data_IF_520979383927
#
_entry.id   IF_520979383927
#
_cell.length_a   1.000
_cell.length_b   1.000
_cell.length_c   1.000
_cell.angle_alpha   90.00
_cell.angle_beta   90.00
_cell.angle_gamma   90.00
#
_symmetry.space_group_name_H-M   'P 1'
#
loop_
_entity.id
_entity.type
_entity.pdbx_description
1 polymer ?
#
# COMPACT_ATOMS: atom_id res chain seq x y z
N UNK A 1 -8.01 -26.76 15.71
CA UNK A 1 -8.96 -25.60 15.86
C UNK A 1 -9.00 -24.74 15.10
N UNK A 2 -8.32 -24.19 14.28
CA UNK A 2 -8.33 -23.27 12.84
C UNK A 2 -7.30 -23.80 11.53
N UNK A 3 -7.08 -23.51 10.80
CA UNK A 3 -6.70 -23.64 9.72
C UNK A 3 -6.77 -22.14 8.57
N UNK A 4 -5.89 -21.58 8.94
CA UNK A 4 -5.58 -20.26 7.84
C UNK A 4 -4.80 -20.40 6.66
N UNK A 5 -5.12 -19.55 5.59
CA UNK A 5 -4.05 -20.10 4.39
C UNK A 5 -3.68 -18.28 3.96
N UNK A 6 -2.36 -18.15 3.55
CA UNK A 6 -1.68 -17.00 3.05
C UNK A 6 -1.01 -16.24 4.33
N UNK A 7 -0.04 -15.40 3.62
CA UNK A 7 0.83 -14.56 4.80
C UNK A 7 0.68 -13.67 5.04
N UNK A 8 -0.67 -12.46 4.37
CA UNK A 8 -0.68 -11.23 4.51
C UNK A 8 -2.07 -10.80 5.56
N UNK A 9 -2.94 -11.87 5.44
CA UNK A 9 -4.22 -11.34 6.24
C UNK A 9 -4.11 -11.90 7.36
N UNK A 10 -4.79 -10.87 8.26
CA UNK A 10 -4.80 -11.37 9.69
C UNK A 10 -6.27 -12.14 9.95
N UNK A 11 -6.13 -13.26 10.95
CA UNK A 11 -7.22 -13.82 11.16
C UNK A 11 -7.52 -14.27 12.90
N UNK A 12 -8.51 -14.93 13.32
CA UNK A 12 -8.75 -14.82 14.45
C UNK A 12 -9.51 -16.43 14.70
N UNK A 13 -9.31 -16.52 15.94
CA UNK A 13 -10.00 -18.14 16.53
C UNK A 13 -10.25 -18.12 17.49
N UNK A 14 -11.50 -18.35 17.83
CA UNK A 14 -12.40 -19.03 18.99
C UNK A 14 -11.78 -20.11 19.78
N UNK A 15 -11.30 -19.70 20.85
CA UNK A 15 -10.89 -20.94 22.00
C UNK A 15 -11.58 -21.57 23.04
N UNK A 16 -12.69 -20.67 23.32
CA UNK A 16 -13.20 -20.81 24.60
C UNK A 16 -13.47 -22.21 24.66
N UNK A 17 -14.16 -23.22 24.03
CA UNK A 17 -14.48 -24.45 24.75
C UNK A 17 -13.37 -24.88 24.75
N UNK A 18 -12.10 -25.00 23.77
CA UNK A 18 -10.97 -25.76 24.18
C UNK A 18 -9.96 -25.50 25.62
N UNK A 19 -10.11 -23.95 25.87
CA UNK A 19 -9.46 -23.78 27.58
C UNK A 19 -9.70 -24.85 28.43
N UNK A 20 -8.52 -25.04 29.49
CA UNK A 20 -8.58 -25.23 30.51
C UNK A 20 -7.60 -25.05 31.80
N UNK A 21 -7.57 -25.75 32.90
CA UNK A 21 -6.74 -25.07 33.76
C UNK A 21 -5.23 -24.80 33.46
N UNK A 22 -4.40 -25.39 32.86
CA UNK A 22 -3.40 -25.49 32.26
C UNK A 22 -3.72 -25.29 30.40
N UNK A 23 -3.27 -24.63 29.73
CA UNK A 23 -3.16 -24.95 27.92
C UNK A 23 -2.05 -24.63 27.48
N UNK A 24 -1.46 -25.13 26.63
CA UNK A 24 -1.04 -25.13 25.55
C UNK A 24 -1.23 -24.99 24.34
N UNK A 25 -0.59 -23.71 23.37
CA UNK A 25 -1.21 -23.36 22.02
C UNK A 25 0.14 -23.86 21.40
N UNK A 26 -0.58 -24.95 20.59
CA UNK A 26 0.72 -25.39 19.42
C UNK A 26 0.05 -24.30 18.18
N UNK A 27 1.16 -23.80 17.38
CA UNK A 27 0.75 -22.89 15.63
C UNK A 27 1.91 -23.98 15.10
N UNK A 28 0.88 -24.83 13.81
CA UNK A 28 2.32 -25.19 12.84
C UNK A 28 2.14 -24.53 11.78
N UNK A 29 3.43 -23.58 11.47
CA UNK A 29 3.54 -23.22 9.83
C UNK A 29 4.37 -24.26 8.63
N UNK A 30 3.22 -24.18 7.72
CA UNK A 30 3.82 -24.51 6.71
C UNK A 30 4.05 -23.53 5.26
N UNK A 31 5.18 -23.42 4.84
CA UNK A 31 5.50 -22.39 3.76
C UNK A 31 6.23 -23.05 3.03
N UNK A 32 6.06 -23.16 1.78
CA UNK A 32 6.86 -23.72 0.61
C UNK A 32 6.92 -22.94 -0.55
N UNK A 33 8.18 -21.62 -0.61
CA UNK A 33 8.42 -20.67 -1.50
C UNK A 33 8.50 -21.38 -2.74
N UNK A 34 8.25 -22.69 -3.32
CA UNK A 34 8.12 -23.22 -4.66
C UNK A 34 7.27 -22.82 -4.94
N UNK A 35 6.28 -23.28 -4.60
CA UNK A 35 4.97 -23.20 -4.49
C UNK A 35 4.83 -21.39 -4.84
N UNK A 36 4.30 -21.17 -6.11
CA UNK A 36 3.99 -19.78 -6.63
C UNK A 36 2.43 -19.35 -6.19
N UNK A 37 1.83 -20.83 -5.88
CA UNK A 37 0.13 -20.13 -6.30
C UNK A 37 -0.58 -18.85 -5.40
N UNK A 38 0.22 -19.06 -4.23
CA UNK A 38 -0.03 -18.22 -3.14
C UNK A 38 0.77 -16.67 -3.21
N UNK A 39 0.30 -15.59 -3.13
CA UNK A 39 0.91 -14.38 -2.54
C UNK A 39 1.91 -14.27 -1.76
N UNK A 40 3.09 -13.77 -2.80
CA UNK A 40 4.56 -14.23 -1.69
C UNK A 40 5.37 -12.47 -2.02
N UNK A 41 4.85 -11.98 -2.76
CA UNK A 41 5.42 -10.88 -3.03
C UNK A 41 7.16 -10.51 -3.20
N UNK A 42 8.05 -9.74 -2.66
CA UNK A 42 8.99 -10.00 -3.66
C UNK A 42 10.39 -11.24 -2.98
N UNK A 43 9.78 -11.87 -2.12
CA UNK A 43 10.78 -12.72 -1.48
C UNK A 43 10.91 -14.25 -2.48
N UNK A 44 12.34 -14.51 -2.96
CA UNK A 44 12.65 -15.67 -3.74
C UNK A 44 13.76 -16.40 -2.58
N UNK A 45 13.45 -17.76 -3.11
CA UNK A 45 14.76 -18.64 -2.44
C UNK A 45 16.64 -18.02 -3.08
N UNK A 46 16.46 -17.72 -3.84
CA UNK A 46 18.04 -17.05 -4.70
C UNK A 46 18.08 -15.76 -4.64
N UNK A 47 17.75 -14.94 -3.51
CA UNK A 47 17.38 -13.48 -3.11
C UNK A 47 18.81 -12.48 -4.57
N UNK A 48 18.65 -11.30 -4.46
CA UNK A 48 19.50 -10.57 -5.38
C UNK A 48 18.80 -9.59 -6.21
N UNK A 49 19.12 -8.61 -6.80
CA UNK A 49 18.93 -7.35 -7.63
C UNK A 49 17.78 -7.01 -6.36
N UNK A 50 16.45 -6.83 -7.22
CA UNK A 50 14.96 -6.12 -6.28
C UNK A 50 14.51 -7.68 -6.00
N UNK A 51 14.97 -8.64 -5.91
CA UNK A 51 14.26 -9.39 -5.03
C UNK A 51 14.84 -10.04 -3.78
N UNK A 52 14.31 -10.03 -2.56
CA UNK A 52 14.98 -10.19 -1.64
C UNK A 52 14.27 -11.76 -0.42
N UNK A 53 15.51 -11.47 0.83
CA UNK A 53 15.27 -12.88 1.71
C UNK A 53 13.71 -13.34 2.45
N UNK A 54 13.59 -14.52 1.89
CA UNK A 54 12.26 -15.15 1.97
C UNK A 54 11.93 -15.52 3.42
N UNK A 55 10.88 -14.73 4.40
CA UNK A 55 10.76 -14.97 5.50
C UNK A 55 9.74 -16.74 5.71
N UNK A 56 9.69 -17.16 6.32
CA UNK A 56 8.65 -18.66 6.99
C UNK A 56 8.22 -18.19 8.45
N UNK A 57 6.86 -18.64 8.68
CA UNK A 57 6.43 -18.74 9.67
C UNK A 57 5.20 -17.40 10.12
N UNK A 58 5.14 -16.94 11.54
CA UNK A 58 4.05 -15.85 11.70
C UNK A 58 5.20 -15.04 11.58
N UNK A 59 5.05 -13.65 11.31
CA UNK A 59 5.68 -12.62 11.25
C UNK A 59 5.19 -11.25 12.03
N UNK A 60 4.02 -11.49 12.00
CA UNK A 60 3.07 -10.28 12.49
C UNK A 60 3.00 -10.69 14.43
N UNK A 61 2.36 -9.77 15.03
CA UNK A 61 2.17 -10.31 16.22
C UNK A 61 0.68 -11.12 16.56
N UNK A 62 0.97 -12.18 17.65
CA UNK A 62 0.24 -13.05 18.12
C UNK A 62 -0.56 -12.53 19.81
N UNK A 63 -1.54 -12.61 19.93
CA UNK A 63 -1.93 -12.21 20.96
C UNK A 63 -3.26 -12.78 21.20
N UNK A 64 -3.90 -12.79 22.54
CA UNK A 64 -4.87 -13.56 23.27
C UNK A 64 -5.94 -12.52 24.26
N UNK A 65 -6.95 -12.40 23.45
CA UNK A 65 -7.85 -11.54 24.41
C UNK A 65 -9.31 -12.31 24.96
N UNK A 66 -9.73 -11.27 25.86
CA UNK A 66 -10.74 -11.98 26.91
C UNK A 66 -12.33 -10.92 26.49
N UNK A 67 -13.00 -11.71 25.13
CA UNK A 67 -14.08 -10.72 25.38
C UNK A 67 -15.39 -11.20 25.53
N UNK A 68 -16.30 -10.34 25.83
CA UNK A 68 -17.80 -10.78 25.82
C UNK A 68 -18.66 -11.70 24.93
N UNK A 69 -19.49 -12.12 25.30
CA UNK A 69 -20.43 -12.59 24.73
C UNK A 69 -20.58 -12.18 23.52
N UNK A 70 -21.46 -10.97 23.41
CA UNK A 70 -21.82 -10.55 22.21
C UNK A 70 -20.50 -9.34 22.01
N UNK A 71 -19.70 -8.90 21.57
CA UNK A 71 -18.49 -8.26 20.50
C UNK A 71 -18.77 -8.05 19.89
N UNK A 72 -17.85 -6.90 18.84
CA UNK A 72 -17.54 -6.45 18.06
C UNK A 72 -16.06 -7.16 17.44
N UNK A 73 -16.55 -8.27 16.66
CA UNK A 73 -15.63 -8.66 16.46
C UNK A 73 -15.07 -7.97 15.23
N UNK A 74 -15.42 -6.72 14.25
CA UNK A 74 -14.89 -6.50 13.04
C UNK A 74 -15.98 -4.56 13.29
N UNK A 75 -14.59 -3.73 12.66
CA UNK A 75 -15.20 -2.55 12.65
C UNK A 75 -15.40 -2.23 11.20
N UNK A 76 -15.93 -2.13 10.45
CA UNK A 76 -16.14 -1.18 9.09
C UNK A 76 -16.15 0.53 8.90
N UNK A 77 -15.50 0.89 8.74
CA UNK A 77 -16.12 2.53 8.43
C UNK A 77 -15.60 2.71 6.93
N UNK A 78 -16.45 3.95 6.05
CA UNK A 78 -16.97 3.76 5.04
C UNK A 78 -17.16 5.18 4.89
N UNK A 79 -16.16 5.56 4.15
CA UNK A 79 -16.40 7.38 3.84
C UNK A 79 -16.80 7.51 2.36
N UNK A 80 -18.00 8.23 2.85
CA UNK A 80 -18.66 9.31 1.88
C UNK A 80 -18.32 10.56 1.76
N UNK A 81 -16.81 10.95 1.60
CA UNK A 81 -16.74 12.41 1.42
C UNK A 81 -17.23 13.74 2.86
N UNK A 82 -18.43 13.78 2.61
CA UNK A 82 -18.33 14.58 4.04
C UNK A 82 -19.13 14.05 4.55
N UNK A 83 -19.20 12.60 4.92
CA UNK A 83 -20.06 11.66 5.80
C UNK A 83 -19.29 10.64 5.91
N UNK A 84 -19.17 9.58 7.05
CA UNK A 84 -18.37 8.34 7.30
C UNK A 84 -19.68 7.28 8.13
N UNK A 85 -19.97 6.60 7.57
CA UNK A 85 -20.90 5.22 8.26
C UNK A 85 -20.03 4.18 8.88
N UNK A 86 -20.32 4.01 9.69
CA UNK A 86 -19.58 2.91 10.80
C UNK A 86 -20.71 1.85 11.12
N UNK A 87 -20.18 0.36 10.85
CA UNK A 87 -21.04 -0.52 10.93
C UNK A 87 -19.74 -1.58 11.73
N UNK A 88 -20.73 -2.40 12.75
CA UNK A 88 -20.19 -3.68 13.28
C UNK A 88 -20.68 -4.75 12.65
N UNK A 89 -19.74 -6.01 12.80
CA UNK A 89 -19.63 -7.29 12.59
C UNK A 89 -19.82 -8.23 14.17
N UNK A 90 -20.97 -8.51 14.26
CA UNK A 90 -21.82 -9.05 13.86
C UNK A 90 -22.88 -7.56 14.28
N UNK A 91 -23.96 -7.67 13.47
CA UNK A 91 -25.09 -6.07 13.92
C UNK A 91 -25.40 -6.11 15.15
N UNK A 92 -24.42 -5.14 15.87
CA UNK A 92 -25.13 -4.78 17.38
C UNK A 92 -25.67 -3.57 17.20
N UNK A 93 -27.11 -3.46 18.89
CA UNK A 93 -27.08 -2.09 18.95
C UNK A 93 -26.40 -1.28 20.07
N UNK A 94 -25.94 0.13 19.86
CA UNK A 94 -25.05 0.86 20.86
C UNK A 94 -25.29 1.90 20.64
N UNK A 95 -24.38 2.53 20.93
CA UNK A 95 -24.34 4.07 20.58
C UNK A 95 -22.24 4.87 20.19
N UNK A 96 -22.27 5.28 19.31
CA UNK A 96 -21.15 5.82 19.04
C UNK A 96 -21.16 7.62 19.21
N UNK A 97 -20.01 8.09 20.12
CA UNK A 97 -20.13 8.77 21.43
C UNK A 97 -18.57 9.08 20.14
N UNK A 98 -18.94 10.02 19.76
CA UNK A 98 -17.39 11.04 18.50
C UNK A 98 -17.06 12.31 19.12
N UNK A 99 -16.05 12.54 19.79
CA UNK A 99 -15.47 13.71 19.99
C UNK A 99 -15.61 14.99 19.75
N UNK A 100 -16.05 15.78 20.30
CA UNK A 100 -17.00 17.14 19.67
C UNK A 100 -18.29 17.35 18.84
N UNK A 101 -18.76 16.15 18.68
CA UNK A 101 -19.34 15.65 17.71
C UNK A 101 -20.75 15.32 18.34
N UNK A 102 -20.87 14.38 19.71
CA UNK A 102 -22.11 14.28 20.29
C UNK A 102 -21.92 12.79 20.11
N UNK A 103 -23.15 12.03 20.64
CA UNK A 103 -23.53 11.16 20.44
C UNK A 103 -24.31 10.55 19.48
N UNK A 104 -24.38 9.72 18.93
CA UNK A 104 -25.66 8.76 17.60
C UNK A 104 -25.23 7.59 17.86
N UNK A 105 -27.04 7.14 17.47
CA UNK A 105 -27.29 5.62 17.93
C UNK A 105 -27.01 5.09 17.11
N UNK A 106 -26.33 3.33 17.16
CA UNK A 106 -26.05 2.46 16.00
C UNK A 106 -27.03 1.62 16.44
N UNK A 107 -28.22 1.51 15.47
CA UNK A 107 -29.70 0.86 14.97
C UNK A 107 -29.41 0.00 13.96
N UNK A 108 -29.41 -1.39 13.87
CA UNK A 108 -28.99 -2.63 13.63
C UNK A 108 -27.38 -2.33 12.64
N UNK A 109 -26.84 -2.36 13.84
CA UNK A 109 -25.43 -2.32 13.66
C UNK A 109 -24.79 -1.25 12.78
N UNK A 110 -25.41 -0.24 12.42
CA UNK A 110 -24.91 0.68 11.49
C UNK A 110 -25.47 2.48 12.44
N UNK A 111 -24.49 3.45 11.94
CA UNK A 111 -24.52 4.16 12.14
C UNK A 111 -23.92 5.30 11.08
N UNK A 112 -24.96 6.50 10.35
CA UNK A 112 -23.94 7.44 9.72
C UNK A 112 -23.84 8.80 10.04
N UNK A 113 -22.62 9.05 10.53
CA UNK A 113 -21.67 10.13 11.21
C UNK A 113 -21.97 11.40 9.99
N UNK A 114 -22.32 12.36 10.19
CA UNK A 114 -22.58 13.87 8.88
C UNK A 114 -22.40 15.05 9.97
N UNK A 115 -20.85 15.33 9.98
CA UNK A 115 -20.75 16.59 10.80
C UNK A 115 -21.02 17.93 9.79
N UNK A 116 -21.70 18.90 10.37
CA UNK A 116 -22.23 20.12 9.86
C UNK A 116 -20.89 20.97 9.00
N UNK A 117 -19.80 20.92 9.84
CA UNK A 117 -18.63 21.82 9.30
C UNK A 117 -17.49 20.37 9.56
N UNK A 118 -16.94 19.60 8.39
CA UNK A 118 -16.44 18.60 8.21
C UNK A 118 -15.30 19.00 8.47
N UNK A 119 -13.76 18.74 9.44
CA UNK A 119 -12.43 18.74 8.78
C UNK A 119 -11.97 17.71 8.35
N UNK A 120 -11.47 18.26 6.84
CA UNK A 120 -11.19 17.20 6.09
C UNK A 120 -9.68 17.14 6.61
N UNK A 121 -9.83 15.39 6.59
CA UNK A 121 -7.95 14.76 6.53
C UNK A 121 -7.25 14.75 5.17
N UNK A 122 -5.75 15.70 5.92
CA UNK A 122 -5.02 16.59 4.72
C UNK A 122 -4.05 15.89 5.00
N UNK A 123 -2.81 15.60 4.25
CA UNK A 123 -1.16 15.47 4.64
C UNK A 123 -0.97 16.55 5.62
N UNK A 124 -1.49 17.58 5.41
CA UNK A 124 -0.74 18.96 6.26
C UNK A 124 -1.64 18.67 7.51
N UNK A 125 -3.11 18.49 7.63
CA UNK A 125 -3.84 18.42 8.69
C UNK A 125 -4.46 16.98 8.60
N UNK A 126 -3.52 16.23 9.10
CA UNK A 126 -4.25 14.78 9.42
C UNK A 126 -5.17 14.60 10.64
N UNK A 127 -6.74 15.77 10.65
CA UNK A 127 -6.97 15.41 11.34
C UNK A 127 -8.23 13.98 11.47
N UNK A 128 -7.80 13.68 12.65
CA UNK A 128 -8.96 12.63 13.02
C UNK A 128 -10.16 12.60 14.06
N UNK A 129 -10.87 12.09 14.03
CA UNK A 129 -12.48 12.11 14.46
C UNK A 129 -12.59 10.40 15.36
N UNK A 130 -11.83 11.33 16.89
CA UNK A 130 -11.73 10.22 17.65
C UNK A 130 -13.22 9.71 18.23
N UNK A 131 -13.61 8.39 18.42
CA UNK A 131 -14.84 8.01 18.94
C UNK A 131 -14.80 6.60 19.45
N UNK A 132 -15.89 6.38 20.74
CA UNK A 132 -16.12 5.16 21.05
C UNK A 132 -16.89 4.82 20.66
N UNK A 133 -17.45 3.10 20.68
CA UNK A 133 -18.81 2.91 20.37
C UNK A 133 -18.62 1.45 21.81
N UNK A 134 -19.78 2.18 22.35
CA UNK A 134 -20.76 1.03 23.34
C UNK A 134 -21.49 0.53 23.03
N UNK A 135 -21.85 -0.74 23.05
CA UNK A 135 -23.02 -1.81 23.09
C UNK A 135 -23.55 -2.04 24.65
N UNK A 136 -24.33 -3.03 24.94
CA UNK A 136 -24.71 -3.48 25.85
C UNK A 136 -23.42 -4.39 27.05
N UNK A 137 -22.61 -4.71 26.36
CA UNK A 137 -21.79 -6.24 26.54
C UNK A 137 -20.31 -5.49 26.35
N UNK A 138 -19.78 -4.15 25.39
CA UNK A 138 -18.71 -4.12 24.49
C UNK A 138 -18.16 -2.41 24.76
N UNK A 139 -17.07 -2.47 24.37
CA UNK A 139 -17.02 -1.29 24.15
C UNK A 139 -15.43 -1.34 23.92
N UNK A 140 -15.51 0.15 22.12
CA UNK A 140 -14.51 -0.28 22.00
C UNK A 140 -13.95 1.37 21.40
N UNK A 141 -12.72 1.56 21.38
CA UNK A 141 -12.68 3.05 20.80
C UNK A 141 -11.63 2.67 19.84
N UNK A 142 -12.24 4.09 18.25
CA UNK A 142 -11.54 4.02 17.40
C UNK A 142 -11.57 5.31 16.86
N UNK A 143 -11.70 5.39 15.53
CA UNK A 143 -11.29 6.64 15.20
C UNK A 143 -11.58 6.98 13.31
N UNK A 144 -11.91 7.76 12.93
CA UNK A 144 -12.12 7.91 11.27
C UNK A 144 -11.72 9.30 10.83
N UNK A 145 -11.86 9.28 9.57
CA UNK A 145 -11.32 10.50 8.71
C UNK A 145 -12.68 11.07 7.77
N UNK A 146 -12.73 11.89 7.29
CA UNK A 146 -13.54 12.97 6.37
C UNK A 146 -12.50 13.21 5.13
N UNK A 147 -12.82 12.85 4.29
CA UNK A 147 -12.37 12.80 2.73
C UNK A 147 -12.81 12.54 1.64
N UNK A 148 -12.34 13.35 0.81
CA UNK A 148 -12.90 12.51 -0.62
C UNK A 148 -11.65 12.57 -1.99
N UNK A 149 -11.98 11.86 -2.54
CA UNK A 149 -11.26 11.42 -3.62
C UNK A 149 -11.72 11.36 -5.03
N UNK A 150 -11.78 12.30 -5.89
CA UNK A 150 -12.49 12.22 -7.11
C UNK A 150 -11.31 12.56 -8.41
N UNK A 151 -11.92 12.46 -9.89
CA UNK A 151 -11.29 13.18 -10.84
C UNK A 151 -11.85 13.96 -11.43
N UNK A 152 -11.24 14.70 -11.67
CA UNK A 152 -11.77 16.30 -12.29
C UNK A 152 -11.14 16.45 -13.60
N UNK A 153 -11.63 17.08 -14.77
CA UNK A 153 -10.78 18.39 -15.42
C UNK A 153 -10.91 19.21 -15.22
N UNK A 154 -9.55 19.61 -14.93
CA UNK A 154 -9.16 21.20 -14.44
C UNK A 154 -7.98 21.38 -15.81
N UNK A 155 -8.52 22.76 -16.88
CA UNK A 155 -8.21 22.92 -17.86
C UNK A 155 -8.71 22.36 -18.80
N UNK A 156 -7.19 21.62 -19.40
CA UNK A 156 -7.25 20.65 -20.59
C UNK A 156 -7.08 19.42 -20.20
N UNK A 157 -6.67 18.53 -19.06
CA UNK A 157 -6.00 17.76 -18.09
C UNK A 157 -6.45 17.14 -17.10
N UNK A 158 -7.34 15.49 -17.25
CA UNK A 158 -7.87 14.90 -15.88
C UNK A 158 -6.90 14.89 -14.84
N UNK A 159 -7.64 15.39 -13.52
CA UNK A 159 -6.48 15.72 -12.30
C UNK A 159 -6.95 14.30 -11.49
N UNK A 160 -6.27 14.19 -10.50
CA UNK A 160 -6.72 13.45 -9.08
C UNK A 160 -6.80 14.70 -8.34
N UNK A 161 -7.73 14.06 -7.42
CA UNK A 161 -8.14 15.76 -6.59
C UNK A 161 -8.56 14.79 -5.20
N UNK A 162 -8.03 15.49 -4.29
CA UNK A 162 -8.41 15.63 -2.65
C UNK A 162 -9.23 16.61 -1.97
N UNK A 163 -10.29 16.03 -1.27
CA UNK A 163 -11.14 17.20 -0.81
C UNK A 163 -11.56 18.20 -2.00
N UNK A 164 -11.74 18.03 -3.26
CA UNK A 164 -12.30 18.66 -4.03
C UNK A 164 -11.53 19.56 -4.31
N UNK A 165 -9.91 19.21 -4.53
CA UNK A 165 -9.04 19.98 -5.36
C UNK A 165 -7.66 19.44 -6.14
N UNK A 166 -7.46 19.74 -6.84
CA UNK A 166 -6.36 19.08 -7.71
C UNK A 166 -5.19 18.70 -6.42
N UNK A 167 -4.56 17.48 -6.51
CA UNK A 167 -3.38 17.16 -5.23
C UNK A 167 -2.60 16.51 -5.91
N UNK A 168 -1.32 17.26 -6.12
CA UNK A 168 -0.01 16.24 -6.45
C UNK A 168 0.54 15.16 -5.46
N UNK A 169 0.56 13.65 -6.00
CA UNK A 169 1.10 13.17 -5.14
C UNK A 169 2.46 12.63 -5.66
N UNK A 170 2.89 13.60 -4.91
CA UNK A 170 4.61 13.18 -4.75
C UNK A 170 5.22 12.36 -3.27
N UNK A 171 5.67 11.15 -4.11
CA UNK A 171 6.06 10.31 -2.77
C UNK A 171 7.01 9.02 -3.61
N UNK A 172 7.18 7.88 -2.65
CA UNK A 172 8.38 7.17 -2.78
C UNK A 172 7.95 5.70 -2.78
N UNK A 173 8.30 4.67 -3.29
CA UNK A 173 7.92 3.68 -3.74
C UNK A 173 8.76 2.70 -2.12
N UNK A 174 8.06 1.88 -1.54
CA UNK A 174 8.11 1.64 -0.04
C UNK A 174 8.14 0.12 0.13
N UNK A 175 9.25 -0.68 0.04
CA UNK A 175 9.48 -1.95 0.15
C UNK A 175 9.07 -2.56 1.27
N UNK A 176 9.08 -1.88 2.43
CA UNK A 176 8.62 -2.22 3.85
C UNK A 176 9.71 -3.24 4.31
N UNK A 177 10.69 -3.54 3.85
CA UNK A 177 11.91 -4.55 4.40
C UNK A 177 13.17 -3.99 5.38
N UNK A 178 13.33 -4.61 6.51
CA UNK A 178 14.09 -4.07 8.03
C UNK A 178 15.35 -5.25 7.82
N UNK A 179 16.54 -4.72 8.40
CA UNK A 179 17.57 -5.68 8.59
C UNK A 179 17.56 -6.80 9.50
N UNK A 180 16.78 -5.61 10.55
CA UNK A 180 16.88 -7.01 11.67
C UNK A 180 15.40 -8.09 11.96
N UNK A 181 14.51 -7.86 10.86
CA UNK A 181 13.45 -8.53 11.09
C UNK A 181 12.53 -8.67 9.60
N UNK A 182 13.59 -8.18 8.52
CA UNK A 182 13.44 -8.77 6.92
C UNK A 182 11.66 -8.03 6.64
N UNK A 183 10.92 -8.88 6.87
CA UNK A 183 9.41 -8.38 6.66
C UNK A 183 8.95 -7.25 8.61
N UNK A 184 9.34 -7.50 9.42
CA UNK A 184 8.94 -7.48 10.18
C UNK A 184 9.68 -6.05 10.71
N UNK A 185 8.65 -4.71 10.85
CA UNK A 185 9.92 -3.26 11.57
C UNK A 185 10.23 -3.60 12.97
N UNK A 186 11.42 -3.09 13.47
CA UNK A 186 12.18 -3.58 14.86
C UNK A 186 11.43 -2.74 15.67
N UNK A 187 10.61 -1.72 15.54
CA UNK A 187 9.30 -1.36 16.70
C UNK A 187 8.21 -0.67 15.87
N UNK A 188 7.41 -0.72 16.53
CA UNK A 188 5.80 0.41 15.67
C UNK A 188 6.53 1.72 15.36
N UNK A 189 7.67 2.27 16.52
CA UNK A 189 8.07 3.62 16.31
C UNK A 189 9.03 3.93 15.31
N UNK A 190 9.48 2.69 14.01
CA UNK A 190 10.11 2.69 13.11
C UNK A 190 9.43 3.37 11.68
N UNK A 191 8.39 2.89 12.01
CA UNK A 191 7.00 3.23 11.01
C UNK A 191 7.04 4.80 10.75
N UNK A 192 6.88 5.24 12.07
CA UNK A 192 6.51 6.79 12.65
C UNK A 192 8.09 7.63 12.01
N UNK A 193 9.22 7.08 12.06
CA UNK A 193 10.06 7.63 12.30
C UNK A 193 10.52 7.94 10.73
N UNK A 194 10.23 6.32 10.08
CA UNK A 194 10.07 6.42 8.32
C UNK A 194 9.50 7.89 7.42
N UNK A 195 8.42 7.65 8.44
CA UNK A 195 7.34 8.47 7.67
C UNK A 195 7.42 9.69 7.72
N UNK A 196 7.80 10.64 8.94
CA UNK A 196 8.27 11.47 9.47
C UNK A 196 9.51 12.14 8.70
N UNK A 197 10.72 11.20 8.46
CA UNK A 197 11.71 10.98 7.49
C UNK A 197 11.05 12.10 6.22
N UNK A 198 10.74 11.08 5.84
CA UNK A 198 9.91 10.99 3.99
C UNK A 198 9.16 12.37 3.94
N UNK A 199 8.29 12.53 4.76
CA UNK A 199 7.86 13.94 4.97
C UNK A 199 8.73 15.46 5.40
N UNK A 200 9.59 15.31 6.14
CA UNK A 200 10.65 16.29 5.82
C UNK A 200 12.19 16.89 4.85
N UNK A 201 11.78 15.65 4.03
CA UNK A 201 12.19 15.54 2.68
C UNK A 201 11.26 16.17 1.43
N UNK A 202 9.93 17.15 1.88
CA UNK A 202 9.04 16.89 1.29
C UNK A 202 8.03 15.77 0.67
N UNK A 203 7.96 14.78 0.71
CA UNK A 203 7.45 13.50 0.21
C UNK A 203 5.90 13.50 1.01
N UNK A 204 4.83 13.33 0.06
CA UNK A 204 2.96 13.58 0.79
C UNK A 204 2.65 11.85 0.86
N UNK A 205 3.51 11.33 0.23
CA UNK A 205 2.43 9.35 -0.50
C UNK A 205 3.75 8.70 -0.44
N UNK A 206 3.65 7.67 0.36
CA UNK A 206 3.97 6.18 0.46
C UNK A 206 3.54 5.00 -0.72
N UNK A 207 3.98 4.39 -1.75
CA UNK A 207 3.72 3.32 -2.39
C UNK A 207 3.99 2.38 -1.78
N UNK A 208 3.21 1.54 -1.28
CA UNK A 208 3.57 0.03 -0.32
C UNK A 208 3.39 -0.78 -1.04
N UNK A 209 5.05 -1.03 -1.29
CA UNK A 209 4.90 -2.30 -2.58
C UNK A 209 4.70 -3.47 -2.47
N UNK A 210 3.86 -4.31 -3.47
CA UNK A 210 3.75 -5.98 -3.09
C UNK A 210 3.88 -6.09 -1.48
N UNK A 211 3.25 -5.83 -0.75
CA UNK A 211 2.92 -6.09 0.43
C UNK A 211 1.85 -5.42 1.45
N UNK A 212 1.44 -6.32 2.57
CA UNK A 212 0.68 -5.53 3.48
C UNK A 212 1.36 -5.78 4.69
N UNK A 213 1.34 -4.63 5.23
CA UNK A 213 2.00 -3.82 6.32
C UNK A 213 1.11 -4.67 7.47
N UNK A 214 1.29 -4.87 8.86
CA UNK A 214 0.55 -4.64 10.15
C UNK A 214 -0.16 -3.60 10.07
N UNK A 215 -1.42 -3.26 10.48
CA UNK A 215 -2.16 -1.95 10.42
C UNK A 215 -1.76 -0.95 11.56
N UNK A 216 -0.30 -1.09 12.15
CA UNK A 216 0.55 -0.34 12.73
C UNK A 216 0.97 0.97 12.31
N UNK A 217 1.40 0.23 11.02
CA UNK A 217 2.23 1.19 9.36
C UNK A 217 0.93 2.15 8.81
N UNK A 218 -0.38 1.84 9.14
CA UNK A 218 -1.50 2.42 8.46
C UNK A 218 -2.07 3.43 9.09
N UNK A 219 -2.11 3.36 10.87
CA UNK A 219 -2.59 3.79 11.66
C UNK A 219 -1.62 5.12 11.71
N UNK A 220 -0.06 4.74 11.50
CA UNK A 220 0.91 5.67 11.53
C UNK A 220 0.48 6.94 10.53
N UNK A 221 0.61 6.34 9.30
CA UNK A 221 -0.20 7.18 8.20
C UNK A 221 -0.91 8.13 8.58
N UNK A 222 -2.24 7.63 8.85
CA UNK A 222 -3.55 7.81 9.16
C UNK A 222 -3.62 9.27 10.54
N UNK A 223 -2.90 9.46 11.17
CA UNK A 223 -2.08 10.24 12.32
C UNK A 223 -1.44 10.98 11.78
N UNK A 224 0.08 10.61 10.78
CA UNK A 224 0.88 11.94 11.27
C UNK A 224 0.66 12.19 9.58
N UNK A 225 -0.46 11.55 8.70
CA UNK A 225 -0.81 12.43 7.07
C UNK A 225 0.29 12.34 6.62
N UNK A 226 0.74 10.39 5.93
CA UNK A 226 1.13 10.10 4.78
C UNK A 226 -0.07 9.54 3.82
N UNK A 227 -0.10 9.80 2.83
CA UNK A 227 -0.97 8.82 2.24
C UNK A 227 0.18 7.58 1.13
N UNK A 228 -0.88 6.58 1.71
CA UNK A 228 -1.21 5.35 1.30
C UNK A 228 -0.89 5.20 -0.36
N UNK A 229 -0.31 4.70 -1.46
CA UNK A 229 -0.70 3.82 -2.24
C UNK A 229 -0.32 2.56 -2.25
N UNK A 230 -1.87 1.39 -1.82
CA UNK A 230 -1.31 0.09 -1.64
C UNK A 230 -1.30 -0.76 -2.71
N UNK A 231 -0.38 -1.16 -3.25
CA UNK A 231 -0.02 -2.69 -3.99
C UNK A 231 -1.01 -4.30 -3.34
N UNK A 232 -1.43 -4.71 -4.33
CA UNK A 232 -1.91 -6.24 -3.86
C UNK A 232 -0.61 -7.03 -4.57
N UNK A 233 -0.49 -8.19 -3.20
CA UNK A 233 0.54 -8.81 -3.24
C UNK A 233 0.66 -9.69 -4.72
N UNK A 234 1.52 -9.87 -4.92
CA UNK A 234 1.79 -10.45 -6.41
C UNK A 234 1.75 -11.97 -5.67
N UNK A 235 1.36 -13.11 -6.91
CA UNK A 235 1.46 -14.11 -7.23
C UNK A 235 2.28 -14.78 -8.46
N UNK A 236 1.99 -16.29 -9.06
CA UNK A 236 2.58 -16.69 -9.89
C UNK A 236 4.11 -16.48 -10.40
N UNK A 237 4.67 -17.43 -11.29
CA UNK A 237 5.55 -16.85 -11.96
C UNK A 237 5.99 -15.53 -12.59
N UNK A 238 7.23 -15.00 -11.85
CA UNK A 238 8.01 -13.75 -12.78
C UNK A 238 8.98 -14.29 -13.86
N UNK A 239 8.34 -13.67 -14.84
CA UNK A 239 9.66 -14.03 -16.16
C UNK A 239 10.01 -13.01 -16.60
N UNK A 240 11.50 -12.62 -16.56
CA UNK A 240 11.90 -11.36 -16.67
C UNK A 240 11.94 -10.92 -18.35
N UNK A 241 12.40 -11.89 -19.40
CA UNK A 241 12.30 -11.65 -20.24
C UNK A 241 10.93 -11.32 -20.85
N UNK A 242 9.53 -12.23 -20.36
CA UNK A 242 8.73 -11.47 -20.82
C UNK A 242 7.54 -10.22 -19.96
N UNK A 243 8.24 -9.87 -18.97
CA UNK A 243 7.62 -9.22 -18.12
C UNK A 243 8.14 -8.04 -17.45
N UNK A 244 9.66 -8.15 -17.94
CA UNK A 244 10.63 -6.43 -18.29
C UNK A 244 10.95 -6.21 -19.85
N UNK A 245 11.67 -7.17 -20.37
CA UNK A 245 12.67 -6.88 -21.62
C UNK A 245 11.29 -6.75 -22.77
N UNK A 246 10.62 -7.37 -22.64
CA UNK A 246 10.04 -7.30 -23.76
C UNK A 246 9.20 -5.86 -23.97
N UNK A 247 8.48 -5.58 -22.76
CA UNK A 247 7.71 -4.25 -22.48
C UNK A 247 8.80 -2.80 -22.83
N UNK A 248 9.71 -3.33 -22.22
CA UNK A 248 10.74 -2.07 -22.13
C UNK A 248 11.61 -2.00 -23.81
N UNK A 249 11.03 -2.61 -24.72
CA UNK A 249 11.59 -2.50 -25.72
C UNK A 249 9.92 -2.39 -26.89
N UNK A 250 9.12 -1.84 -26.11
CA UNK A 250 8.16 -1.92 -26.92
C UNK A 250 6.77 -2.84 -26.80
N UNK A 251 7.36 -4.04 -26.79
CA UNK A 251 6.49 -5.07 -27.27
C UNK A 251 5.50 -5.45 -25.87
N UNK A 252 4.26 -4.98 -25.97
CA UNK A 252 3.52 -5.32 -25.28
C UNK A 252 2.38 -5.95 -25.18
N UNK A 253 1.71 -7.13 -24.14
CA UNK A 253 0.65 -7.90 -24.44
C UNK A 253 -0.20 -7.15 -24.49
N UNK A 254 -1.39 -6.98 -25.23
CA UNK A 254 -2.58 -6.04 -25.36
C UNK A 254 -3.58 -7.02 -24.71
N UNK A 255 -3.77 -8.42 -24.42
CA UNK A 255 -4.52 -9.32 -23.99
C UNK A 255 -3.92 -10.29 -23.04
N UNK A 256 -4.25 -10.04 -21.96
CA UNK A 256 -3.57 -10.82 -20.92
C UNK A 256 -4.93 -12.35 -20.30
N UNK A 257 -6.28 -12.48 -21.14
CA UNK A 257 -6.98 -12.89 -19.85
C UNK A 257 -6.13 -14.62 -20.42
N UNK A 258 -5.58 -14.66 -20.87
CA UNK A 258 -4.87 -15.99 -21.04
C UNK A 258 -3.39 -16.37 -20.23
N UNK A 259 -3.04 -15.12 -19.80
CA UNK A 259 -2.05 -15.14 -18.90
C UNK A 259 -2.34 -15.60 -17.52
N UNK A 260 -1.18 -16.60 -17.18
CA UNK A 260 -1.42 -17.04 -15.67
C UNK A 260 -2.85 -17.55 -15.39
N UNK A 261 -3.15 -18.82 -16.29
CA UNK A 261 -4.21 -19.17 -16.34
C UNK A 261 -4.65 -20.43 -15.16
N UNK A 262 -3.19 -20.55 -14.39
CA UNK A 262 -3.58 -21.74 -13.53
C UNK A 262 -4.82 -21.26 -12.24
N UNK A 263 -5.98 -21.68 -12.59
CA UNK A 263 -7.21 -21.01 -11.80
C UNK A 263 -6.70 -20.76 -10.09
N UNK A 264 -5.67 -22.18 -9.58
CA UNK A 264 -5.46 -21.52 -7.75
C UNK A 264 -4.83 -20.69 -7.66
N UNK A 265 -3.74 -20.21 -8.62
CA UNK A 265 -3.31 -19.09 -8.43
C UNK A 265 -4.18 -17.82 -8.60
N UNK A 266 -5.23 -17.54 -9.36
CA UNK A 266 -6.10 -17.06 -9.70
C UNK A 266 -6.82 -16.92 -8.55
N UNK A 267 -7.07 -17.73 -8.22
CA UNK A 267 -8.41 -17.91 -6.54
C UNK A 267 -7.66 -17.50 -5.98
N UNK A 268 -6.07 -17.83 -5.16
CA UNK A 268 -5.03 -17.24 -3.99
C UNK A 268 -5.21 -15.69 -4.29
N UNK A 269 -4.98 -15.55 -5.53
CA UNK A 269 -4.34 -13.70 -5.67
C UNK A 269 -6.07 -12.69 -5.55
N UNK A 270 -7.11 -13.75 -5.80
CA UNK A 270 -8.23 -13.01 -5.02
C UNK A 270 -8.76 -13.04 -4.14
N UNK A 271 -8.35 -13.99 -3.72
CA UNK A 271 -8.90 -14.32 -1.82
C UNK A 271 -7.67 -13.42 -0.94
N UNK A 272 -7.21 -13.17 -1.42
CA UNK A 272 -5.64 -12.34 -0.87
C UNK A 272 -5.91 -10.76 -1.10
N UNK A 273 -6.36 -10.69 -1.87
CA UNK A 273 -6.75 -8.78 -2.39
C UNK A 273 -8.13 -8.48 -1.70
N UNK A 274 -9.02 -9.27 -1.74
CA UNK A 274 -10.38 -9.44 -0.95
C UNK A 274 -9.83 -8.62 0.62
N UNK A 275 -9.26 -9.92 0.98
CA UNK A 275 -8.48 -10.12 2.55
C UNK A 275 -8.07 -8.55 3.00
N UNK A 276 -7.02 -8.11 1.76
CA UNK A 276 -5.79 -6.97 2.24
C UNK A 276 -7.32 -5.91 2.01
N UNK A 277 -8.02 -5.47 1.48
CA UNK A 277 -9.09 -4.98 1.35
C UNK A 277 -9.83 -4.50 2.53
N UNK A 278 -10.33 -5.77 3.04
CA UNK A 278 -11.20 -6.07 3.52
C UNK A 278 -10.53 -5.43 4.90
N UNK A 279 -9.71 -6.09 5.41
CA UNK A 279 -8.71 -5.67 6.62
C UNK A 279 -8.48 -3.45 6.88
N UNK A 280 -7.88 -3.69 5.23
CA UNK A 280 -7.13 -2.12 5.10
C UNK A 280 -8.20 -0.72 4.87
N UNK A 281 -9.53 -1.23 3.90
CA UNK A 281 -10.72 0.08 3.55
C UNK A 281 -10.86 0.95 4.71
N UNK A 282 -10.93 0.54 6.00
CA UNK A 282 -11.16 1.99 7.10
C UNK A 282 -10.04 2.41 7.39
N UNK A 283 -8.97 2.30 6.49
CA UNK A 283 -7.86 3.79 6.96
C UNK A 283 -8.30 4.63 5.89
N UNK A 284 -8.28 6.16 6.20
CA UNK A 284 -8.14 7.00 5.42
C UNK A 284 -7.11 7.66 4.52
N UNK A 285 -5.90 7.19 5.05
CA UNK A 285 -4.53 7.34 4.04
C UNK A 285 -4.58 6.50 3.06
N UNK A 286 -5.19 5.78 2.99
CA UNK A 286 -5.33 4.29 1.62
C UNK A 286 -6.32 5.59 0.42
N UNK A 287 -5.27 5.96 -0.29
CA UNK A 287 -6.18 6.88 -1.21
C UNK A 287 -6.27 6.08 -2.93
N UNK A 288 -5.50 4.99 -2.45
CA UNK A 288 -4.54 4.21 -4.15
C UNK A 288 -4.70 2.94 -4.16
N UNK A 289 -5.32 2.25 -4.98
CA UNK A 289 -5.02 0.45 -5.31
C UNK A 289 -4.35 0.47 -6.04
N UNK A 290 -3.39 -0.68 -6.25
CA UNK A 290 -2.85 -1.43 -7.32
C UNK A 290 -2.86 -2.79 -7.44
N UNK A 291 -3.79 -3.00 -8.76
CA UNK A 291 -3.83 -4.44 -8.63
C UNK A 291 -2.12 -5.26 -9.09
N UNK A 292 -2.01 -5.24 -10.09
CA UNK A 292 -1.07 -5.26 -10.34
C UNK A 292 0.25 -4.67 -11.16
N UNK A 293 1.18 -5.25 -10.62
CA UNK A 293 2.37 -4.24 -10.73
C UNK A 293 3.16 -5.29 -11.94
N UNK A 294 3.31 -4.15 -13.32
CA UNK A 294 4.38 -4.50 -14.51
C UNK A 294 4.36 -5.88 -14.78
N UNK A 295 2.91 -6.46 -15.15
CA UNK A 295 2.76 -7.63 -15.61
C UNK A 295 3.00 -8.89 -14.95
N UNK A 296 3.21 -8.68 -13.66
CA UNK A 296 3.60 -10.22 -13.20
C UNK A 296 2.39 -10.90 -12.36
N UNK A 297 2.20 -12.02 -12.59
CA UNK A 297 1.38 -12.34 -11.95
C UNK A 297 -0.37 -11.99 -12.95
N UNK A 298 -0.61 -11.13 -13.98
CA UNK A 298 -1.74 -10.49 -13.95
C UNK A 298 -2.56 -11.11 -15.24
N UNK A 299 -3.44 -11.31 -14.99
CA UNK A 299 -4.59 -12.12 -15.58
C UNK A 299 -5.96 -11.25 -15.77
N UNK A 300 -6.39 -11.75 -17.33
CA UNK A 300 -7.62 -11.07 -17.45
C UNK A 300 -8.05 -9.37 -16.43
N UNK A 301 -7.45 -8.79 -16.83
CA UNK A 301 -7.35 -7.71 -15.68
C UNK A 301 -8.68 -6.80 -16.13
N UNK A 302 -9.34 -5.96 -16.84
CA UNK A 302 -9.99 -5.33 -17.33
C UNK A 302 -11.49 -6.17 -16.48
N UNK A 303 -11.56 -7.37 -16.31
CA UNK A 303 -12.26 -8.01 -15.42
C UNK A 303 -12.24 -8.27 -14.09
N UNK A 304 -10.79 -8.50 -13.93
CA UNK A 304 -10.28 -8.27 -12.05
C UNK A 304 -10.73 -6.70 -11.58
N UNK A 305 -10.14 -5.63 -12.69
CA UNK A 305 -10.79 -4.17 -11.92
C UNK A 305 -12.37 -3.86 -11.72
N UNK A 306 -12.65 -4.70 -12.66
CA UNK A 306 -14.48 -4.59 -12.31
C UNK A 306 -14.99 -5.23 -11.33
N UNK A 307 -14.07 -6.35 -11.06
CA UNK A 307 -14.41 -7.35 -9.60
C UNK A 307 -14.04 -7.02 -8.06
N UNK A 308 -12.81 -6.13 -8.61
CA UNK A 308 -12.30 -5.13 -7.30
C UNK A 308 -12.79 -4.21 -6.91
N UNK A 309 -13.94 -3.15 -7.84
CA UNK A 309 -14.82 -1.94 -7.66
C UNK A 309 -15.57 -2.81 -6.67
N UNK A 310 -16.34 -3.75 -6.71
CA UNK A 310 -17.41 -4.98 -6.02
C UNK A 310 -16.58 -4.59 -4.62
N UNK A 311 -15.28 -4.67 -4.22
CA UNK A 311 -14.77 -4.82 -3.18
C UNK A 311 -14.61 -3.29 -2.13
N UNK A 312 -14.49 -1.96 -3.31
CA UNK A 312 -14.13 -0.93 -3.03
C UNK A 312 -13.90 0.02 -4.33
N UNK A 313 -14.69 0.75 -4.28
CA UNK A 313 -15.00 1.89 -5.39
C UNK A 313 -14.70 3.12 -4.94
N UNK A 314 -13.95 3.45 -3.30
CA UNK A 314 -14.04 4.97 -2.70
C UNK A 314 -12.03 5.01 -3.39
N UNK A 315 -11.56 4.32 -3.94
CA UNK A 315 -9.82 5.05 -4.27
C UNK A 315 -9.98 4.73 -5.69
N UNK A 316 -8.87 5.44 -5.51
CA UNK A 316 -8.24 5.38 -7.01
C UNK A 316 -8.14 3.90 -7.53
N UNK A 317 -7.87 3.12 -8.96
CA UNK A 317 -7.87 2.36 -8.98
C UNK A 317 -6.47 1.96 -10.08
N UNK A 318 -5.36 1.45 -9.87
CA UNK A 318 -4.47 1.48 -10.96
C UNK A 318 -4.30 -0.62 -11.33
N UNK A 319 -4.70 -1.09 -11.97
CA UNK A 319 -5.00 -2.22 -12.43
C UNK A 319 -4.36 -2.59 -13.05
N UNK A 320 -3.27 -2.05 -13.97
CA UNK A 320 -2.06 -2.39 -14.08
C UNK A 320 -1.06 -1.44 -14.58
N UNK A 321 -0.40 -1.63 -13.53
CA UNK A 321 0.90 -0.55 -13.18
C UNK A 321 2.24 -0.77 -14.12
N UNK A 322 2.61 0.23 -14.83
CA UNK A 322 3.83 0.14 -15.12
C UNK A 322 3.99 -0.01 -16.85
N UNK A 323 3.75 -1.23 -17.51
CA UNK A 323 4.24 -1.72 -18.65
C UNK A 323 2.73 -1.97 -19.69
N UNK A 324 1.97 -2.47 -19.05
CA UNK A 324 0.76 -3.42 -19.93
C UNK A 324 -0.47 -2.15 -18.84
N UNK A 325 -1.14 -1.53 -20.34
CA UNK A 325 -2.11 -0.95 -20.46
C UNK A 325 -3.53 -1.41 -20.25
N UNK A 326 -4.05 -1.61 -19.05
CA UNK A 326 -5.70 -1.91 -18.88
C UNK A 326 -6.52 -0.78 -19.63
N UNK A 327 -7.82 -1.45 -19.84
CA UNK A 327 -9.03 -0.61 -20.29
C UNK A 327 -9.90 0.09 -18.84
N UNK A 328 -9.77 -0.65 -18.12
CA UNK A 328 -10.82 -0.50 -17.03
C UNK A 328 -10.00 0.03 -15.86
N UNK A 329 -8.85 1.18 -16.15
CA UNK A 329 -8.62 1.50 -14.96
C UNK A 329 -8.30 3.09 -14.78
N UNK A 330 -8.50 4.16 -13.36
CA UNK A 330 -8.40 5.22 -13.55
C UNK A 330 -7.14 5.80 -13.66
N UNK A 331 -6.83 5.38 -13.99
CA UNK A 331 -5.23 6.13 -14.43
C UNK A 331 -4.52 6.29 -15.61
N UNK A 332 -3.44 6.74 -16.49
CA UNK A 332 -2.94 6.56 -17.08
C UNK A 332 -1.00 6.02 -16.76
N UNK A 333 -1.01 5.41 -15.92
CA UNK A 333 0.02 4.91 -15.40
C UNK A 333 1.43 4.12 -15.66
N UNK A 334 2.55 4.74 -15.56
CA UNK A 334 3.97 4.56 -16.27
C UNK A 334 5.14 4.11 -15.40
N UNK A 335 5.96 3.44 -15.53
CA UNK A 335 7.41 3.58 -15.14
C UNK A 335 8.34 4.01 -15.80
N UNK A 336 9.36 4.43 -15.75
CA UNK A 336 10.43 5.15 -16.58
C UNK A 336 11.17 5.24 -16.08
N UNK A 337 12.33 4.43 -16.00
CA UNK A 337 14.12 4.43 -15.29
C UNK A 337 14.65 4.67 -15.85
N UNK A 338 14.65 4.47 -17.27
CA UNK A 338 16.40 5.00 -18.36
C UNK A 338 15.62 5.96 -18.81
N UNK A 339 17.12 6.82 -19.75
CA UNK A 339 16.81 7.64 -20.31
C UNK A 339 15.69 8.99 -20.26
N UNK A 340 15.76 9.92 -20.96
CA UNK A 340 15.06 10.91 -21.00
C UNK A 340 13.29 10.36 -20.45
N UNK A 341 12.75 11.08 -19.57
CA UNK A 341 11.23 11.19 -18.96
C UNK A 341 10.46 11.88 -20.09
N UNK A 342 9.72 10.44 -21.09
CA UNK A 342 8.74 10.99 -21.90
C UNK A 342 7.26 10.94 -20.81
N UNK A 343 6.98 12.13 -20.14
CA UNK A 343 5.32 11.95 -19.91
C UNK A 343 4.64 12.54 -20.71
N UNK A 344 4.14 11.60 -21.43
CA UNK A 344 3.04 11.72 -22.23
C UNK A 344 1.68 10.79 -21.95
N UNK A 345 0.98 11.56 -21.56
CA UNK A 345 -0.85 10.79 -21.42
C UNK A 345 -1.78 10.48 -22.21
N UNK A 346 -2.29 9.67 -22.21
CA UNK A 346 -3.80 9.87 -22.98
C UNK A 346 -4.59 11.02 -23.25
N UNK A 347 -4.25 12.13 -22.35
CA UNK A 347 -5.62 13.00 -22.49
C UNK A 347 -6.88 12.61 -21.99
N UNK A 348 -7.05 11.44 -21.36
CA UNK A 348 -8.57 10.72 -21.39
C UNK A 348 -8.61 10.77 -19.56
N UNK A 349 -7.41 10.16 -19.27
CA UNK A 349 -7.43 9.40 -18.15
C UNK A 349 -5.86 10.63 -17.17
N UNK A 350 -5.80 11.07 -15.91
CA UNK A 350 -4.99 11.23 -15.13
C UNK A 350 -3.50 10.53 -15.33
N UNK A 351 -2.38 11.20 -16.10
CA UNK A 351 -1.11 10.84 -15.87
C UNK A 351 -0.65 10.67 -14.74
N UNK A 352 0.06 9.51 -14.37
CA UNK A 352 0.56 9.31 -13.25
C UNK A 352 2.33 8.44 -13.37
N UNK A 353 3.56 8.89 -12.75
CA UNK A 353 4.15 8.10 -13.26
C UNK A 353 4.68 7.71 -11.67
N UNK A 354 4.23 5.73 -11.77
CA UNK A 354 4.29 5.75 -10.59
C UNK A 354 5.26 4.74 -9.80
N UNK A 355 6.46 4.63 -11.10
CA UNK A 355 7.59 4.49 -10.76
C UNK A 355 8.55 5.23 -11.67
N UNK A 356 9.95 5.55 -10.91
CA UNK A 356 11.07 6.37 -11.15
C UNK A 356 12.33 6.57 -10.94
N UNK A 357 13.57 6.73 -11.61
CA UNK A 357 14.54 7.25 -10.69
C UNK A 357 15.61 5.87 -10.21
N UNK A 358 15.28 5.65 -9.27
CA UNK A 358 15.98 4.14 -8.82
C UNK A 358 17.47 5.14 -8.81
N UNK A 359 18.02 5.97 -8.18
CA UNK A 359 19.87 6.50 -8.69
C UNK A 359 20.50 5.92 -7.53
N UNK A 360 21.52 5.32 -7.55
CA UNK A 360 22.64 4.60 -6.36
C UNK A 360 23.57 5.26 -5.78
N UNK A 361 23.63 5.53 -4.43
CA UNK A 361 25.01 6.15 -3.74
C UNK A 361 25.40 4.55 -2.96
N UNK A 362 26.42 4.07 -2.96
CA UNK A 362 26.98 3.34 -2.38
C UNK A 362 27.41 3.62 -1.11
N UNK A 363 26.69 3.93 0.08
CA UNK A 363 27.36 4.37 1.28
C UNK A 363 28.32 3.24 2.33
N UNK A 364 29.77 3.72 1.88
CA UNK A 364 30.29 2.42 2.91
C UNK A 364 30.19 2.15 4.22
N UNK A 365 30.32 1.08 4.79
CA UNK A 365 29.91 0.53 6.08
C UNK A 365 28.37 0.74 6.26
N UNK A 366 27.43 0.57 5.35
CA UNK A 366 25.69 0.59 5.31
C UNK A 366 25.39 0.04 3.99
N UNK A 367 26.44 -0.88 3.64
CA UNK A 367 25.72 -1.94 2.52
C UNK A 367 25.73 -3.36 3.20
N UNK A 368 24.60 -3.89 3.00
CA UNK A 368 24.40 -5.07 2.97
C UNK A 368 25.62 -6.29 2.22
N UNK A 369 25.35 -6.24 0.88
CA UNK A 369 26.00 -7.06 0.60
C UNK A 369 27.23 -6.01 -0.46
N UNK A 370 28.80 -5.48 -0.21
CA UNK A 370 29.58 -5.20 -1.04
C UNK A 370 29.96 -5.12 -2.53
N UNK A 371 29.92 -6.67 -2.34
CA UNK A 371 29.94 -7.38 -3.76
C UNK A 371 29.34 -6.94 -5.08
N UNK A 372 27.72 -6.97 -4.27
CA UNK A 372 26.69 -7.28 -5.21
C UNK A 372 25.93 -6.09 -5.10
N UNK A 373 25.73 -4.92 -5.66
CA UNK A 373 24.83 -4.03 -5.60
C UNK A 373 23.60 -3.98 -6.80
N UNK A 374 22.73 -3.28 -6.88
CA UNK A 374 21.42 -3.28 -8.04
C UNK A 374 20.53 -1.61 -7.72
N UNK A 375 20.72 -1.12 -8.76
CA UNK A 375 19.50 0.35 -9.03
C UNK A 375 20.17 0.55 -10.21
N UNK A 376 19.67 1.69 -10.56
CA UNK A 376 19.33 2.27 -11.94
C UNK A 376 20.61 3.21 -12.17
N UNK A 377 21.40 3.62 -11.87
CA UNK A 377 22.54 4.31 -12.55
C UNK A 377 23.44 5.12 -11.05
N UNK A 378 24.40 4.88 -11.17
CA UNK A 378 25.37 5.02 -10.25
C UNK A 378 26.01 6.46 -9.81
N UNK A 379 25.71 6.98 -8.86
CA UNK A 379 26.32 8.55 -8.52
C UNK A 379 27.95 7.63 -7.53
N UNK A 380 28.80 9.03 -7.59
CA UNK A 380 29.95 8.51 -7.20
C UNK A 380 30.01 8.90 -5.56
N UNK A 381 29.28 9.82 -5.62
CA UNK A 381 29.13 10.98 -4.15
C UNK A 381 27.74 11.14 -3.75
N UNK A 382 27.32 11.71 -2.00
CA UNK A 382 25.94 12.31 -2.20
C UNK A 382 25.25 13.32 -2.87
N UNK A 383 26.27 14.20 -3.33
CA UNK A 383 26.66 15.33 -4.11
C UNK A 383 26.12 15.27 -5.05
N UNK A 384 26.73 14.20 -6.09
CA UNK A 384 26.34 13.63 -7.31
C UNK A 384 24.63 13.36 -7.33
N UNK A 385 24.27 12.30 -6.13
CA UNK A 385 22.86 12.09 -6.12
C UNK A 385 22.29 12.79 -5.70
N UNK A 386 22.13 13.98 -5.51
CA UNK A 386 20.98 15.20 -4.81
C UNK A 386 21.23 15.81 -6.18
N UNK A 387 22.56 16.37 -6.92
CA UNK A 387 21.85 16.82 -8.39
C UNK A 387 21.38 16.00 -9.52
N UNK A 388 21.43 15.09 -9.63
CA UNK A 388 20.88 14.03 -10.38
C UNK A 388 19.66 13.93 -10.20
N UNK A 389 19.22 13.85 -8.96
CA UNK A 389 17.51 13.39 -8.59
C UNK A 389 17.10 15.37 -8.63
N UNK A 390 17.86 16.18 -8.34
CA UNK A 390 17.43 17.65 -8.23
C UNK A 390 17.00 17.71 -9.90
N UNK A 391 18.21 17.87 -10.49
CA UNK A 391 18.39 17.43 -12.31
C UNK A 391 16.98 16.73 -12.66
N UNK A 392 16.71 15.84 -12.28
CA UNK A 392 15.71 14.57 -12.93
C UNK A 392 13.97 15.66 -12.31
N UNK A 393 13.55 16.12 -11.31
CA UNK A 393 12.67 16.87 -11.17
C UNK A 393 12.60 18.08 -11.35
N UNK A 394 13.98 18.88 -11.94
CA UNK A 394 13.70 20.56 -12.54
C UNK A 394 13.46 20.22 -13.97
N UNK A 395 14.18 19.29 -14.90
CA UNK A 395 14.01 18.80 -15.86
C UNK A 395 13.01 18.37 -16.88
N UNK A 396 12.42 17.15 -15.94
CA UNK A 396 11.28 16.49 -15.87
C UNK A 396 9.79 16.32 -14.88
N UNK A 397 9.98 16.84 -13.93
CA UNK A 397 8.53 16.09 -12.78
C UNK A 397 7.80 17.33 -12.86
N UNK A 398 8.99 18.66 -12.78
CA UNK A 398 7.74 19.96 -12.60
C UNK A 398 7.16 20.41 -13.85
N UNK A 399 7.97 20.77 -14.83
CA UNK A 399 7.32 21.01 -16.47
C UNK A 399 5.96 19.92 -16.64
N UNK A 400 6.34 18.52 -16.29
CA UNK A 400 5.21 17.79 -16.76
C UNK A 400 3.92 18.43 -15.72
N UNK A 401 4.22 18.54 -14.47
CA UNK A 401 2.72 18.76 -13.61
C UNK A 401 2.10 19.69 -14.37
N UNK A 402 2.60 20.39 -14.88
CA UNK A 402 1.45 21.61 -15.70
C UNK A 402 1.35 20.82 -16.91
N UNK A 403 1.54 19.67 -17.80
CA UNK A 403 1.30 18.98 -18.56
C UNK A 403 0.36 18.37 -18.24
N UNK A 404 -0.08 18.00 -16.99
CA UNK A 404 -1.35 17.20 -16.47
C UNK A 404 -0.75 15.72 -15.67
N UNK A 405 0.37 15.85 -15.55
CA UNK A 405 0.98 14.99 -14.59
C UNK A 405 0.85 15.25 -12.88
N UNK A 406 0.15 13.88 -12.39
CA UNK A 406 -0.62 13.83 -11.56
C UNK A 406 0.20 13.61 -9.79
N UNK A 407 1.03 12.40 -10.41
CA UNK A 407 1.88 11.70 -9.67
C UNK A 407 3.06 11.80 -9.57
N UNK A 408 4.05 11.41 -8.85
CA UNK A 408 5.36 10.72 -9.29
C UNK A 408 5.75 9.72 -8.09
N UNK A 409 6.26 8.51 -7.98
CA UNK A 409 6.42 7.62 -6.91
C UNK A 409 7.80 7.52 -7.33
N UNK A 410 9.17 8.21 -6.91
CA UNK A 410 10.19 7.63 -6.75
C UNK A 410 11.06 6.70 -6.19
N UNK A 411 11.70 5.54 -6.71
CA UNK A 411 12.22 4.28 -6.23
C UNK A 411 13.48 4.92 -5.24
N UNK A 412 13.69 4.29 -4.30
CA UNK A 412 12.68 3.90 -2.96
C UNK A 412 13.16 4.87 -1.68
N UNK A 413 12.21 4.07 -1.14
CA UNK A 413 12.74 5.20 0.29
C UNK A 413 14.08 4.27 1.27
N UNK A 414 14.19 3.33 1.00
CA UNK A 414 15.41 2.51 1.67
C UNK A 414 16.12 1.54 0.57
N UNK A 415 17.15 1.60 0.93
CA UNK A 415 17.89 0.29 0.49
C UNK A 415 17.11 -0.78 0.56
N UNK A 416 17.33 -1.37 0.19
CA UNK A 416 16.89 -3.49 0.77
C UNK A 416 17.92 -4.70 0.04
N UNK A 417 18.61 -4.89 1.18
CA UNK A 417 19.60 -6.21 0.72
C UNK A 417 20.50 -5.62 -0.52
N UNK A 418 20.14 -6.09 -1.74
CA UNK A 418 21.41 -5.65 -3.02
C UNK A 418 20.88 -4.09 -3.66
N UNK A 419 19.53 -4.13 -3.35
CA UNK A 419 19.15 -2.99 -3.97
C UNK A 419 19.24 -1.65 -2.99
N UNK A 420 20.50 -0.61 -3.88
CA UNK A 420 21.30 0.46 -2.93
C UNK A 420 20.62 1.90 -3.28
N UNK A 421 19.20 2.01 -3.79
CA UNK A 421 18.95 2.95 -4.58
C UNK A 421 17.48 3.45 -3.22
N UNK A 422 17.48 3.07 -2.52
CA UNK A 422 17.26 3.94 -1.23
C UNK A 422 17.54 5.63 -1.11
N UNK A 423 16.40 6.11 -0.61
CA UNK A 423 16.93 7.63 0.21
C UNK A 423 17.04 7.51 1.30
N UNK A 424 17.44 6.34 2.09
CA UNK A 424 18.00 5.94 3.42
C UNK A 424 18.51 4.56 3.34
N UNK A 425 19.79 4.51 3.45
CA UNK A 425 20.42 3.12 3.75
C UNK A 425 19.84 2.37 4.53
N UNK A 426 19.80 0.83 4.20
CA UNK A 426 18.86 -0.28 4.82
C UNK A 426 18.88 -0.31 6.24
N UNK A 427 19.71 0.04 6.94
CA UNK A 427 19.99 0.11 8.48
C UNK A 427 19.52 1.42 9.01
N UNK A 428 18.58 2.52 7.96
CA UNK A 428 18.54 3.92 8.05
C UNK A 428 19.32 4.65 8.77
N UNK A 429 20.60 4.24 9.11
CA UNK A 429 21.24 5.18 9.77
C UNK A 429 21.48 6.60 9.02
N UNK A 430 21.97 6.29 7.91
CA UNK A 430 22.25 7.66 6.83
C UNK A 430 21.15 7.92 5.84
N UNK A 431 20.67 9.04 5.88
CA UNK A 431 19.97 9.72 4.96
C UNK A 431 20.73 10.16 3.66
N UNK A 432 21.01 9.72 2.24
CA UNK A 432 21.15 9.91 1.16
C UNK A 432 21.09 11.33 0.24
N UNK A 433 19.81 12.00 0.74
CA UNK A 433 19.27 12.76 0.05
C UNK A 433 19.31 14.06 1.11
N UNK A 434 19.30 15.16 0.64
CA UNK A 434 19.45 16.41 1.33
C UNK A 434 18.11 17.31 1.14
#
# INVERSE_FOLDING_TARGET
LCRHEGGYASFSVDITEALAEENELVIRCTDDLHDQAFPYGKQVMRRGGMWYTPVSGIWQTVWLESVPEAYIEKLNIENHGASVTISTVPPLEGTVSVVQLGQFPLEHGQVTVTPENPRFWHPDDPYLYRFTLETTQDKVESYFAIRSLEIKKVGEYPRLCLNGKPYFFHGLLDQGYWPEGLLTAPAPESYADDILAMKNLGFNTLRKHIKVEPEEFYYQCDRLGMIVWQDMVNNSSYNYFRDTVLPTIGIQKWNDRHLHWDERSRKAFRQGAADAVNQLKSHPCICYWTIFNEGWGQFDSDRVCQWFRTLDATRFIDTTSGWFRGKNTDVDSRHQYFGKLRLKGDGLRPLVLSEFGGKTWRVGGHILNPDKTYGYGACPTKDALNEAVAALYRESIVPAVEKGLCAAIYTQVSDVEDEVNGLFTYDRRVVKLD
#
